data_IF_951515937276
#
_entry.id   IF_951515937276
#
_cell.length_a   1.000
_cell.length_b   1.000
_cell.length_c   1.000
_cell.angle_alpha   90.00
_cell.angle_beta   90.00
_cell.angle_gamma   90.00
#
_symmetry.space_group_name_H-M   'P 1'
#
loop_
_entity.id
_entity.type
_entity.pdbx_description
1 polymer ?
#
# COMPACT_ATOMS: atom_id res chain seq x y z
N UNK A 1 -20.61 -1.88 -0.92
CA UNK A 1 -19.36 -2.85 -0.68
C UNK A 1 -18.25 -2.92 -1.56
N UNK A 2 -18.69 -1.90 -2.98
CA UNK A 2 -17.83 -1.65 -4.82
C UNK A 2 -17.12 -0.57 -4.35
N UNK A 3 -17.88 0.93 -3.79
CA UNK A 3 -17.22 1.60 -3.65
C UNK A 3 -15.84 1.86 -2.58
N UNK A 4 -16.26 1.35 -1.74
CA UNK A 4 -15.37 1.25 0.02
C UNK A 4 -13.99 0.67 -1.09
N UNK A 5 -14.18 -0.82 -2.06
CA UNK A 5 -12.95 -1.26 -2.14
C UNK A 5 -12.24 -0.61 -3.42
N UNK A 6 -12.43 0.34 -4.34
CA UNK A 6 -12.29 0.76 -5.38
C UNK A 6 -11.65 2.14 -4.28
N UNK A 7 -12.52 3.11 -3.53
CA UNK A 7 -11.39 3.98 -2.65
C UNK A 7 -9.91 3.12 -2.20
N UNK A 8 -10.07 2.11 -1.68
CA UNK A 8 -8.79 1.94 -0.54
C UNK A 8 -7.80 1.52 -2.60
N UNK A 9 -7.97 0.51 -3.03
CA UNK A 9 -7.34 0.68 -4.07
C UNK A 9 -6.71 1.82 -5.05
N UNK A 10 -7.47 2.88 -5.33
CA UNK A 10 -6.80 4.15 -5.87
C UNK A 10 -6.05 5.16 -4.66
N UNK A 11 -6.56 4.66 -3.41
CA UNK A 11 -5.38 5.18 -1.96
C UNK A 11 -4.03 4.19 -2.59
N UNK A 12 -3.59 3.36 -2.10
CA UNK A 12 -2.69 2.16 -2.62
C UNK A 12 -2.21 2.72 -3.74
N UNK A 13 -2.77 2.86 -4.67
CA UNK A 13 -1.79 2.79 -6.11
C UNK A 13 -1.46 4.66 -5.99
N UNK A 14 -1.81 5.53 -5.11
CA UNK A 14 -1.25 6.99 -5.20
C UNK A 14 -0.14 6.32 -4.40
N UNK A 15 -0.07 5.80 -2.95
CA UNK A 15 0.74 5.59 -2.29
C UNK A 15 2.51 4.77 -2.99
N UNK A 16 1.99 3.84 -3.91
CA UNK A 16 2.90 3.29 -4.06
C UNK A 16 3.73 4.29 -5.28
N UNK A 17 2.89 4.87 -6.40
CA UNK A 17 3.89 6.22 -6.81
C UNK A 17 4.42 6.82 -6.07
N UNK A 18 4.24 7.61 -4.98
CA UNK A 18 4.29 8.29 -4.44
C UNK A 18 5.80 7.36 -3.82
N UNK A 19 5.95 6.20 -3.33
CA UNK A 19 7.14 5.38 -2.94
C UNK A 19 8.24 5.11 -3.59
N UNK A 20 7.77 4.85 -5.11
CA UNK A 20 8.89 4.96 -6.45
C UNK A 20 9.41 6.33 -6.32
N UNK A 21 8.87 7.06 -6.62
CA UNK A 21 9.09 8.90 -6.71
C UNK A 21 9.94 9.08 -5.74
N UNK A 22 9.96 8.81 -4.75
CA UNK A 22 10.68 9.81 -3.48
C UNK A 22 12.18 8.57 -3.78
N UNK A 23 12.21 7.16 -4.08
CA UNK A 23 13.33 6.58 -4.10
C UNK A 23 14.20 6.66 -5.54
N UNK A 24 13.55 7.07 -6.43
CA UNK A 24 13.85 7.70 -8.07
C UNK A 24 14.52 8.83 -7.43
N UNK A 25 13.93 9.96 -7.06
CA UNK A 25 14.55 11.18 -6.91
C UNK A 25 15.47 11.72 -6.24
N UNK A 26 16.10 10.28 -5.12
CA UNK A 26 17.27 10.21 -4.26
C UNK A 26 18.48 9.60 -4.83
N UNK A 27 18.10 9.20 -6.02
CA UNK A 27 19.45 8.27 -6.53
C UNK A 27 19.58 6.99 -5.86
N UNK A 28 18.43 6.83 -5.16
CA UNK A 28 18.89 5.22 -4.30
C UNK A 28 18.93 5.56 -2.59
N UNK A 29 19.63 6.72 -2.53
CA UNK A 29 20.02 6.81 -1.41
C UNK A 29 18.84 6.99 -0.13
N UNK A 30 17.89 7.66 -0.96
CA UNK A 30 16.82 6.80 0.19
C UNK A 30 16.15 5.73 0.99
N UNK A 31 16.06 5.58 1.81
CA UNK A 31 16.32 4.28 2.78
C UNK A 31 15.51 3.48 1.91
N UNK A 32 15.63 2.23 1.80
CA UNK A 32 14.37 0.97 0.99
C UNK A 32 13.27 1.19 2.31
N UNK A 33 13.11 1.82 3.28
CA UNK A 33 12.06 1.57 4.48
C UNK A 33 11.30 2.13 3.62
N UNK A 34 11.22 3.22 2.31
CA UNK A 34 10.22 3.98 1.70
C UNK A 34 9.30 2.64 0.55
N UNK A 35 10.16 1.80 0.30
CA UNK A 35 9.76 1.19 -0.80
C UNK A 35 8.70 0.06 0.27
N UNK A 36 8.63 -0.30 1.69
CA UNK A 36 8.13 -1.09 2.80
C UNK A 36 6.92 -0.48 2.91
N UNK A 37 6.78 1.20 2.96
CA UNK A 37 5.50 1.65 3.48
C UNK A 37 4.27 1.05 2.57
N UNK A 38 4.27 1.07 1.26
CA UNK A 38 3.35 0.62 0.01
C UNK A 38 3.41 -1.18 0.56
N UNK A 39 4.43 -1.92 1.05
CA UNK A 39 4.30 -3.70 1.08
C UNK A 39 3.65 -3.36 2.58
N UNK A 40 3.60 -2.84 3.61
CA UNK A 40 2.82 -2.85 4.65
C UNK A 40 1.33 -2.37 4.79
N UNK A 41 1.67 -1.52 3.88
CA UNK A 41 0.00 -1.44 3.58
C UNK A 41 -0.72 -2.39 2.95
N UNK A 42 0.07 -3.19 2.01
CA UNK A 42 -0.92 -4.60 1.76
C UNK A 42 -0.99 -5.22 2.32
N UNK A 43 -0.04 -5.79 3.14
CA UNK A 43 -0.18 -6.55 4.09
C UNK A 43 -1.34 -6.31 4.84
N UNK A 44 -1.73 -5.33 5.55
CA UNK A 44 -2.35 -4.92 6.31
C UNK A 44 -3.67 -4.86 5.86
N UNK A 45 -4.00 -4.36 4.60
CA UNK A 45 -5.12 -4.60 4.04
C UNK A 45 -5.53 -6.41 3.73
N UNK A 46 -4.62 -6.74 3.08
CA UNK A 46 -4.62 -8.70 3.29
C UNK A 46 -5.18 -9.01 3.73
N UNK A 47 -4.83 -8.66 5.09
CA UNK A 47 -4.59 -9.00 6.84
C UNK A 47 -6.43 -8.50 7.07
N UNK A 48 -6.82 -7.09 6.88
CA UNK A 48 -8.17 -6.90 7.54
C UNK A 48 -9.17 -7.56 6.61
N UNK A 49 -9.17 -8.04 5.12
CA UNK A 49 -9.37 -9.09 4.39
C UNK A 49 -9.69 -10.16 4.57
N UNK A 50 -8.90 -11.09 5.23
CA UNK A 50 -8.83 -12.49 5.83
C UNK A 50 -9.49 -12.29 7.28
N UNK A 51 -9.30 -10.96 8.37
CA UNK A 51 -10.17 -11.09 9.13
C UNK A 51 -11.38 -11.36 8.84
N UNK A 52 -11.90 -10.43 7.99
CA UNK A 52 -13.11 -9.95 7.77
C UNK A 52 -14.18 -11.49 6.86
N UNK A 53 -13.22 -12.14 6.59
CA UNK A 53 -13.46 -13.71 5.86
C UNK A 53 -13.37 -14.78 6.51
N UNK A 54 -12.84 -14.68 7.64
CA UNK A 54 -12.76 -15.34 9.07
C UNK A 54 -13.95 -15.39 9.76
N UNK A 55 -14.57 -13.77 9.78
CA UNK A 55 -15.93 -13.79 11.01
C UNK A 55 -16.72 -13.85 10.27
N UNK A 56 -16.73 -14.74 9.06
CA UNK A 56 -18.21 -15.05 7.94
C UNK A 56 -18.83 -16.53 8.33
#
# INVERSE_FOLDING_TARGET
MKRGLLAVSFFFMILTFIGIGYVFSTNGQANAGYAIIPMLLALVSLTAYRLHKHNS
#
